data_IF_295905464350
#
_entry.id   IF_295905464350
#
_cell.length_a   1.000
_cell.length_b   1.000
_cell.length_c   1.000
_cell.angle_alpha   90.00
_cell.angle_beta   90.00
_cell.angle_gamma   90.00
#
_symmetry.space_group_name_H-M   'P 1'
#
loop_
_entity.id
_entity.type
_entity.pdbx_description
1 polymer ?
#
# COMPACT_ATOMS: atom_id res chain seq x y z
N UNK A 1 7.24 -10.25 6.40
CA UNK A 1 8.04 -10.16 5.57
C UNK A 1 7.92 -10.15 4.05
N UNK A 2 8.24 -9.23 3.87
CA UNK A 2 8.16 -9.34 2.28
C UNK A 2 9.71 -10.07 1.16
N UNK A 3 8.96 -10.64 -0.08
CA UNK A 3 9.41 -11.52 -0.75
C UNK A 3 9.67 -10.94 -2.27
N UNK A 4 10.35 -11.50 -3.24
CA UNK A 4 10.61 -10.92 -4.64
C UNK A 4 9.04 -11.42 -5.46
N UNK A 5 8.17 -10.02 -5.76
CA UNK A 5 6.96 -9.94 -6.07
C UNK A 5 6.03 -9.31 -5.58
N UNK A 6 6.50 -9.24 -4.51
CA UNK A 6 5.39 -8.82 -3.12
C UNK A 6 5.38 -6.86 -3.20
N UNK A 7 4.81 -6.32 -3.41
CA UNK A 7 4.65 -4.39 -3.29
C UNK A 7 3.96 -4.06 -1.77
N UNK A 8 4.34 -3.18 -1.85
CA UNK A 8 4.25 -2.19 -0.06
C UNK A 8 3.81 -0.73 -0.36
N UNK A 9 3.32 -0.11 0.24
CA UNK A 9 2.89 1.18 0.18
C UNK A 9 1.74 1.65 -0.20
N UNK A 10 0.52 0.69 -0.45
CA UNK A 10 -0.69 0.56 -1.00
C UNK A 10 -1.50 1.07 0.33
N UNK A 11 -1.46 0.88 1.45
CA UNK A 11 -2.32 1.50 2.31
C UNK A 11 -2.41 2.86 2.33
N UNK A 12 -1.35 3.63 2.17
CA UNK A 12 -1.07 5.38 2.20
C UNK A 12 -1.78 5.53 1.08
N UNK A 13 -1.94 5.01 -0.02
CA UNK A 13 -2.53 5.70 -1.55
C UNK A 13 -4.43 5.29 -1.54
N UNK A 14 -4.32 3.69 -0.84
CA UNK A 14 -5.84 3.48 -0.82
C UNK A 14 -6.33 4.35 -0.18
N UNK A 15 -6.59 4.76 1.29
CA UNK A 15 -6.66 5.52 2.38
C UNK A 15 -6.51 7.06 2.46
N UNK A 16 -5.63 7.40 1.50
CA UNK A 16 -5.08 8.68 1.39
C UNK A 16 -5.03 9.21 3.05
N UNK A 17 -3.93 8.34 3.66
CA UNK A 17 -3.33 8.69 5.01
C UNK A 17 -1.85 8.68 4.69
N UNK A 18 -0.97 9.02 5.78
CA UNK A 18 0.50 9.18 6.02
C UNK A 18 0.95 7.88 5.57
N UNK A 19 2.25 7.49 5.68
CA UNK A 19 2.32 5.88 5.55
C UNK A 19 2.49 5.77 6.77
N UNK A 20 2.10 4.88 7.83
CA UNK A 20 1.96 3.61 8.79
C UNK A 20 3.16 3.15 9.55
N UNK A 21 3.73 2.95 8.72
CA UNK A 21 4.89 1.87 8.67
C UNK A 21 5.88 1.99 7.82
N UNK A 22 7.25 1.43 8.58
CA UNK A 22 8.95 1.88 7.81
C UNK A 22 9.30 0.30 7.22
N UNK A 23 9.71 0.15 6.02
CA UNK A 23 10.20 -0.61 5.41
C UNK A 23 11.78 -0.54 5.22
N UNK A 24 12.17 -1.29 5.84
CA UNK A 24 13.76 -1.64 5.25
C UNK A 24 14.42 -2.92 4.82
N UNK A 25 15.24 -2.60 3.60
CA UNK A 25 15.76 -3.61 3.03
C UNK A 25 16.34 -4.29 4.12
N UNK A 26 16.54 -5.56 3.99
CA UNK A 26 17.41 -6.44 5.10
C UNK A 26 18.93 -7.25 4.03
N UNK A 27 18.54 -7.21 2.48
CA UNK A 27 19.18 -7.57 1.83
C UNK A 27 19.46 -6.46 0.84
N UNK A 28 20.46 -6.90 -0.29
CA UNK A 28 20.82 -6.32 -1.55
C UNK A 28 19.52 -6.75 -2.30
N UNK A 29 18.41 -5.71 -3.04
CA UNK A 29 17.77 -6.20 -3.85
C UNK A 29 17.07 -4.39 -4.99
N UNK A 30 16.53 -4.90 -5.74
CA UNK A 30 15.61 -3.89 -6.71
C UNK A 30 14.27 -3.70 -6.71
N UNK A 31 13.82 -2.54 -6.14
CA UNK A 31 11.91 -2.37 -6.14
C UNK A 31 11.87 -1.46 -7.33
N UNK A 32 10.80 -2.04 -7.72
CA UNK A 32 10.31 -0.63 -8.87
C UNK A 32 9.15 0.18 -8.24
N UNK A 33 9.57 1.08 -8.44
CA UNK A 33 8.27 2.63 -8.45
C UNK A 33 7.63 2.94 -9.03
N UNK A 34 5.89 3.01 -8.51
CA UNK A 34 4.99 3.98 -9.11
C UNK A 34 4.44 4.63 -8.68
N UNK A 35 4.35 6.09 -9.30
CA UNK A 35 4.38 7.13 -8.63
C UNK A 35 2.05 7.22 -8.23
N UNK A 36 2.17 7.90 -7.62
CA UNK A 36 0.59 7.75 -6.98
C UNK A 36 -0.66 8.27 -7.66
N UNK A 37 -0.28 8.93 -9.31
CA UNK A 37 -1.45 9.03 -10.33
C UNK A 37 -1.29 8.41 -11.38
N UNK A 38 -0.11 7.43 -11.75
CA UNK A 38 -0.05 6.15 -12.03
C UNK A 38 -0.85 5.47 -11.56
N UNK A 39 -0.94 5.27 -10.23
CA UNK A 39 -1.71 4.28 -9.58
C UNK A 39 -3.30 4.24 -9.39
N UNK A 40 -3.22 5.69 -9.39
CA UNK A 40 -4.92 6.22 -9.29
C UNK A 40 -5.43 5.86 -11.06
N UNK A 41 -5.14 5.94 -11.96
CA UNK A 41 -5.32 6.16 -12.97
C UNK A 41 -5.29 4.12 -13.57
N UNK A 42 -3.99 3.54 -12.75
CA UNK A 42 -4.37 2.20 -13.13
C UNK A 42 -5.68 1.15 -12.29
N UNK A 43 -6.18 2.00 -10.98
CA UNK A 43 -7.37 1.97 -10.17
C UNK A 43 -8.37 2.06 -10.90
N UNK A 44 -8.57 3.20 -12.02
CA UNK A 44 -9.29 3.61 -12.57
C UNK A 44 -10.11 2.50 -14.20
N UNK A 45 -8.66 2.03 -14.25
CA UNK A 45 -9.02 1.11 -15.73
C UNK A 45 -9.28 -0.15 -15.22
N UNK A 46 -9.30 -0.64 -14.31
CA UNK A 46 -9.00 -1.82 -13.67
C UNK A 46 -10.38 -2.12 -12.57
N UNK A 47 -11.62 -2.31 -12.97
CA UNK A 47 -12.58 -2.55 -11.87
C UNK A 47 -12.15 -3.10 -10.82
N UNK A 48 -11.55 -4.53 -10.55
CA UNK A 48 -12.18 -5.36 -9.61
C UNK A 48 -10.15 -5.12 -8.79
N UNK A 49 -9.36 -4.43 -9.06
CA UNK A 49 -7.98 -4.21 -9.26
C UNK A 49 -8.10 -3.19 -7.14
N UNK A 50 -8.90 -2.75 -7.55
CA UNK A 50 -8.84 -1.65 -5.91
C UNK A 50 -9.49 -2.87 -5.25
N UNK A 51 -10.63 -3.77 -4.96
CA UNK A 51 -10.77 -4.75 -4.60
C UNK A 51 -9.64 -5.83 -3.79
N UNK A 52 -9.02 -5.68 -5.06
CA UNK A 52 -7.69 -6.80 -4.73
C UNK A 52 -6.68 -6.42 -3.88
N UNK A 53 -6.74 -5.06 -4.01
CA UNK A 53 -5.47 -4.40 -3.51
C UNK A 53 -5.40 -4.02 -1.61
N UNK A 54 -6.71 -3.99 -1.81
CA UNK A 54 -7.56 -4.01 -0.49
C UNK A 54 -7.60 -5.06 0.27
N UNK A 55 -8.02 -6.11 -0.20
CA UNK A 55 -7.31 -7.43 0.57
C UNK A 55 -6.35 -7.46 0.85
N UNK A 56 -5.09 -6.99 0.24
CA UNK A 56 -3.80 -7.03 0.84
C UNK A 56 -3.23 -6.36 1.77
N UNK A 57 -4.19 -4.66 1.78
CA UNK A 57 -4.19 -3.58 3.13
C UNK A 57 -4.62 -4.20 3.88
N UNK A 58 -6.11 -5.13 4.14
CA UNK A 58 -7.04 -5.38 5.34
C UNK A 58 -5.56 -6.13 5.81
N UNK A 59 -4.99 -6.98 5.17
CA UNK A 59 -4.16 -8.23 6.40
C UNK A 59 -3.27 -7.37 6.75
N UNK A 60 -2.74 -6.11 6.17
CA UNK A 60 -1.44 -6.03 6.39
C UNK A 60 -1.71 -4.85 7.98
N UNK A 61 -3.15 -4.38 8.09
CA UNK A 61 -3.41 -3.54 8.89
C UNK A 61 -2.91 -4.05 10.24
N UNK A 62 -2.02 -3.05 11.26
CA UNK A 62 -2.20 -3.48 12.35
C UNK A 62 -3.18 -3.28 13.09
N UNK A 63 -4.33 -4.43 13.95
CA UNK A 63 -4.88 -4.37 15.28
C UNK A 63 -5.23 -3.31 16.43
N UNK A 64 -5.30 -2.45 16.34
CA UNK A 64 -5.22 -1.27 17.13
C UNK A 64 -4.89 0.00 17.30
N UNK A 65 -4.35 0.62 15.90
CA UNK A 65 -4.63 2.44 15.89
C UNK A 65 -6.19 2.85 15.57
N UNK A 66 -6.55 3.33 16.61
CA UNK A 66 -7.39 4.16 16.87
C UNK A 66 -6.85 5.17 15.75
N UNK A 67 -7.73 5.70 14.45
CA UNK A 67 -7.41 6.97 13.47
C UNK A 67 -7.97 8.09 14.65
N UNK A 68 -7.45 8.32 15.16
CA UNK A 68 -7.73 9.73 15.76
C UNK A 68 -7.96 10.95 14.40
N UNK A 69 -8.93 11.55 14.13
CA UNK A 69 -9.05 12.77 13.11
C UNK A 69 -8.41 13.62 13.66
N UNK A 70 -8.24 14.10 12.26
CA UNK A 70 -7.84 15.51 12.26
C UNK A 70 -7.75 15.86 10.37
N UNK A 71 -8.90 17.03 10.06
CA UNK A 71 -9.74 17.46 8.87
C UNK A 71 -8.97 16.80 7.99
#
# INVERSE_FOLDING_TARGET
MLKTGDFFGEIALLRDVPRIATVQGLDEGSVWRLERQDFRDLLGRYLDLEGQIAGVAASRMPRGHSMGGAN
#
